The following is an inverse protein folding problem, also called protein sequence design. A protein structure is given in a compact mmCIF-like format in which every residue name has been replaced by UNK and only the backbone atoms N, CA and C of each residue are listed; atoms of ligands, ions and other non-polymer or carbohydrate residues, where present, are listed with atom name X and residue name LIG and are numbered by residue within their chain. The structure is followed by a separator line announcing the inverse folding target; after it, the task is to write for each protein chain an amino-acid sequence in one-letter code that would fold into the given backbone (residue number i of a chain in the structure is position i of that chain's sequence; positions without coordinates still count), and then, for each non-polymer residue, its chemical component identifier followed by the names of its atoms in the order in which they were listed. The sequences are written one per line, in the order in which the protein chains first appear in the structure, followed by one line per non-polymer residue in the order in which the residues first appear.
data_IF_927511760333
#
_entry.id   IF_927511760333
#
_cell.length_a   1.000
_cell.length_b   1.000
_cell.length_c   1.000
_cell.angle_alpha   90.00
_cell.angle_beta   90.00
_cell.angle_gamma   90.00
#
_symmetry.space_group_name_H-M   'P 1'
#
loop_
_entity.id
_entity.type
_entity.pdbx_description
1 polymer ?
#
# COMPACT_ATOMS: atom_id res chain seq x y z
N UNK A 1 -3.45 -5.72 11.33
CA UNK A 1 -2.47 -4.44 10.47
C UNK A 1 -3.47 -3.95 9.10
N UNK A 2 -3.70 -2.56 8.64
CA UNK A 2 -4.32 -2.24 8.17
C UNK A 2 -3.68 -1.75 6.61
N UNK A 3 -4.20 -2.08 5.53
CA UNK A 3 -3.88 -2.06 3.91
C UNK A 3 -4.53 -0.41 3.53
N UNK A 4 -3.70 0.73 3.30
CA UNK A 4 -4.53 2.11 2.21
C UNK A 4 -4.58 2.28 1.05
N UNK A 5 -4.79 1.99 0.05
CA UNK A 5 -4.79 2.28 -1.08
C UNK A 5 -4.91 3.57 -1.56
N UNK A 6 -3.78 4.77 -1.53
CA UNK A 6 -3.92 6.13 -2.31
C UNK A 6 -4.14 6.62 -3.50
N UNK A 7 -4.99 7.44 -3.73
CA UNK A 7 -5.08 7.94 -5.03
C UNK A 7 -3.59 9.35 -5.26
N UNK A 8 -2.58 9.41 -5.97
CA UNK A 8 -1.77 10.50 -6.10
C UNK A 8 -2.24 11.28 -7.40
N UNK A 9 -2.84 12.37 -7.25
CA UNK A 9 -3.11 13.11 -8.21
C UNK A 9 -1.89 14.11 -8.84
N UNK A 10 -1.73 14.06 -10.13
CA UNK A 10 -0.89 14.84 -10.64
C UNK A 10 -1.05 15.17 -12.10
N UNK A 11 0.04 15.34 -13.19
CA UNK A 11 -0.11 15.06 -14.77
C UNK A 11 -1.00 13.53 -15.27
N UNK A 12 -0.14 12.56 -14.38
CA UNK A 12 -0.63 10.78 -14.45
C UNK A 12 -1.60 10.94 -12.83
N UNK A 13 -2.46 9.80 -13.10
CA UNK A 13 -3.00 9.51 -11.75
C UNK A 13 -1.77 7.80 -11.86
N UNK A 14 -1.51 8.19 -10.29
CA UNK A 14 -1.03 6.91 -10.26
C UNK A 14 -1.48 6.76 -8.45
N UNK A 15 -1.39 5.29 -7.71
CA UNK A 15 -1.86 4.87 -6.40
C UNK A 15 -0.59 4.60 -6.16
N UNK A 16 -0.72 4.51 -4.59
CA UNK A 16 0.01 3.86 -3.86
C UNK A 16 -0.46 2.96 -2.66
N UNK A 17 0.14 2.51 -1.54
CA UNK A 17 -0.32 1.40 -0.67
C UNK A 17 0.23 1.98 0.60
N UNK A 18 -0.03 2.04 1.70
CA UNK A 18 0.42 2.13 3.16
C UNK A 18 -0.34 1.28 4.00
N UNK A 19 0.98 0.60 4.88
CA UNK A 19 0.26 -0.46 5.57
C UNK A 19 0.65 0.06 6.79
N UNK A 20 -0.42 0.13 7.79
CA UNK A 20 -0.26 0.46 9.23
C UNK A 20 -0.78 -0.62 10.42
N UNK A 21 -0.40 -0.36 11.54
CA UNK A 21 -0.75 -1.38 12.48
C UNK A 21 -1.81 -1.08 13.39
N UNK A 22 -2.26 -1.78 14.44
CA UNK A 22 -3.34 -1.48 14.88
C UNK A 22 -3.62 -0.40 15.80
N UNK A 23 -2.65 0.04 16.09
CA UNK A 23 -2.20 1.74 16.49
C UNK A 23 -2.66 3.00 15.86
N UNK A 24 -2.61 2.49 14.37
CA UNK A 24 -2.67 3.58 12.92
C UNK A 24 -0.86 3.62 12.82
N UNK A 25 -0.50 3.11 13.03
CA UNK A 25 0.58 3.66 12.84
C UNK A 25 1.62 3.61 11.33
N UNK A 26 2.12 3.84 11.27
CA UNK A 26 2.92 3.93 9.73
C UNK A 26 3.78 2.66 9.88
N UNK A 27 3.68 1.75 9.10
CA UNK A 27 4.67 0.56 9.02
C UNK A 27 5.77 0.50 7.81
N UNK A 28 4.86 0.81 6.97
CA UNK A 28 5.92 0.67 5.57
C UNK A 28 4.93 1.33 4.64
N UNK A 29 5.59 1.63 3.82
CA UNK A 29 4.38 2.54 2.68
C UNK A 29 5.34 1.65 1.26
N UNK A 30 4.43 2.00 -0.15
CA UNK A 30 4.68 1.09 -1.47
C UNK A 30 5.80 2.41 -1.97
N UNK A 31 7.19 1.99 -2.24
CA UNK A 31 8.59 2.32 -2.64
C UNK A 31 8.10 2.94 -4.61
N UNK A 32 6.70 2.49 -4.89
CA UNK A 32 6.68 2.26 -6.62
C UNK A 32 5.23 3.05 -6.51
N UNK A 33 5.66 3.76 -7.87
CA UNK A 33 3.56 4.03 -7.86
C UNK A 33 2.89 2.99 -9.11
N UNK A 34 1.43 2.97 -8.50
CA UNK A 34 0.79 1.92 -9.43
C UNK A 34 -0.01 2.45 -10.34
N UNK A 35 -0.32 1.89 -11.57
CA UNK A 35 -0.99 2.90 -12.37
C UNK A 35 -2.90 2.02 -12.36
N UNK A 36 -2.83 1.48 -11.20
CA UNK A 36 -4.56 0.99 -10.65
C UNK A 36 -4.36 0.67 -9.66
N UNK A 37 -5.36 1.18 -8.77
CA UNK A 37 -5.84 1.05 -7.27
C UNK A 37 -5.63 -0.77 -6.93
N UNK A 38 -6.38 -1.59 -8.16
CA UNK A 38 -5.98 -3.19 -7.74
C UNK A 38 -4.56 -3.62 -7.69
N UNK A 39 -3.81 -2.31 -8.84
CA UNK A 39 -2.42 -2.88 -9.04
C UNK A 39 -1.82 -3.02 -6.98
N UNK A 40 -1.77 -1.72 -7.11
CA UNK A 40 -1.26 -1.37 -5.85
C UNK A 40 -1.84 -2.05 -4.56
N UNK A 41 -2.71 -2.28 -4.25
CA UNK A 41 -3.66 -3.41 -3.46
C UNK A 41 -3.59 -5.06 -3.22
N UNK A 42 -2.50 -5.27 -4.24
CA UNK A 42 -2.73 -6.89 -4.75
C UNK A 42 -0.98 -6.35 -3.80
N UNK A 43 -0.28 -5.71 -4.59
CA UNK A 43 1.02 -5.49 -3.81
C UNK A 43 1.19 -5.43 -2.18
N UNK A 44 0.28 -4.66 -1.73
CA UNK A 44 0.12 -4.26 -0.30
C UNK A 44 0.03 -5.92 0.22
N UNK A 45 -1.42 -6.57 -0.33
CA UNK A 45 -1.62 -7.18 0.40
C UNK A 45 -0.70 -8.23 0.54
N UNK A 46 -0.10 -8.43 -0.47
CA UNK A 46 1.54 -9.51 -0.66
C UNK A 46 2.37 -9.24 0.63
N UNK A 47 2.67 -8.21 0.42
CA UNK A 47 3.57 -7.41 1.76
C UNK A 47 3.19 -7.89 3.10
N UNK A 48 1.78 -7.74 3.19
CA UNK A 48 1.36 -7.75 4.60
C UNK A 48 1.48 -9.46 5.09
N UNK A 49 1.33 -9.94 3.77
CA UNK A 49 1.23 -12.01 4.07
C UNK A 49 3.08 -11.52 4.57
N UNK A 50 3.83 -11.25 3.75
CA UNK A 50 5.19 -11.38 4.24
C UNK A 50 5.74 -10.49 5.29
N UNK A 51 4.96 -10.15 5.67
CA UNK A 51 5.27 -9.14 7.48
C UNK A 51 4.78 -10.16 8.48
N UNK A 52 3.65 -10.55 8.09
CA UNK A 52 2.88 -11.43 8.97
C UNK A 52 3.55 -13.04 9.24
N UNK A 53 4.27 -13.40 8.00
CA UNK A 53 5.27 -14.61 8.15
C UNK A 53 6.32 -14.39 9.38
N UNK A 54 7.08 -13.45 9.83
CA UNK A 54 7.73 -13.44 10.24
C UNK A 54 7.86 -13.40 11.77
#
# INVERSE_FOLDING_TARGET
MKLEVVEVRGRVMWWTWMIRDSGGVLMEESSTQFRSAEAAERQGRSRIAEIEKR
#
